data_IF_233354649861
#
_entry.id   IF_233354649861
#
_cell.length_a   1.000
_cell.length_b   1.000
_cell.length_c   1.000
_cell.angle_alpha   90.00
_cell.angle_beta   90.00
_cell.angle_gamma   90.00
#
_symmetry.space_group_name_H-M   'P 1'
#
loop_
_entity.id
_entity.type
_entity.pdbx_description
1 polymer ?
#
# COMPACT_ATOMS: atom_id res chain seq x y z
N UNK A 1 -13.02 1.51 -0.38
CA UNK A 1 -13.95 1.48 0.82
C UNK A 1 -14.82 0.89 0.95
N UNK A 2 -15.32 0.11 1.91
CA UNK A 2 -16.25 -0.91 2.42
C UNK A 2 -17.07 -0.79 3.33
N UNK A 3 -18.10 -0.31 3.05
CA UNK A 3 -19.41 -0.19 4.14
C UNK A 3 -20.00 -1.39 4.66
N UNK A 4 -20.01 -1.59 5.50
CA UNK A 4 -21.29 -2.90 6.34
C UNK A 4 -22.03 -2.45 6.90
N UNK A 5 -23.33 -2.63 6.06
CA UNK A 5 -24.97 -2.31 6.92
C UNK A 5 -25.17 -2.99 7.86
N UNK A 6 -25.80 -3.01 8.95
CA UNK A 6 -26.31 -3.45 9.86
C UNK A 6 -27.98 -2.76 10.27
N UNK A 7 -28.39 -3.10 11.73
CA UNK A 7 -29.53 -2.07 12.29
C UNK A 7 -29.19 -1.88 13.37
N UNK A 8 -29.36 -0.68 13.26
CA UNK A 8 -29.19 0.35 14.64
C UNK A 8 -30.01 -0.33 15.62
N UNK A 9 -30.12 -0.10 17.23
CA UNK A 9 -31.06 -0.30 18.31
C UNK A 9 -30.37 -0.15 19.68
N UNK A 10 -31.13 -0.24 20.73
CA UNK A 10 -30.57 -0.15 21.50
C UNK A 10 -29.88 -1.23 22.16
N UNK A 11 -28.82 -0.94 23.04
CA UNK A 11 -27.86 -2.09 23.56
C UNK A 11 -28.48 -3.27 24.37
N UNK A 12 -29.75 -3.19 25.33
CA UNK A 12 -30.54 -3.85 26.10
C UNK A 12 -31.12 -4.45 24.90
N UNK A 13 -32.00 -4.72 24.07
CA UNK A 13 -32.65 -5.09 23.18
C UNK A 13 -32.02 -5.68 21.46
N UNK A 14 -30.72 -6.54 22.08
CA UNK A 14 -30.00 -6.69 21.34
C UNK A 14 -30.94 -7.27 19.26
N UNK A 15 -32.06 -8.23 20.09
CA UNK A 15 -32.89 -9.27 18.91
C UNK A 15 -33.84 -7.92 17.75
N UNK A 16 -33.93 -6.75 18.29
CA UNK A 16 -34.18 -6.04 17.48
C UNK A 16 -33.13 -5.42 16.25
N UNK A 17 -31.90 -5.45 16.57
CA UNK A 17 -30.99 -4.99 15.92
C UNK A 17 -29.36 -5.86 15.40
N UNK A 18 -29.14 -5.27 14.05
CA UNK A 18 -28.02 -6.44 14.17
C UNK A 18 -26.80 -5.53 13.52
N UNK A 19 -25.98 -6.45 14.60
CA UNK A 19 -24.93 -5.28 14.83
C UNK A 19 -23.35 -5.29 14.07
N UNK A 20 -23.07 -4.86 12.85
CA UNK A 20 -22.19 -4.75 11.80
C UNK A 20 -21.00 -5.21 12.56
N UNK A 21 -20.89 -4.73 13.69
CA UNK A 21 -19.24 -4.89 14.49
C UNK A 21 -19.16 -6.47 14.69
N UNK A 22 -20.12 -6.98 15.25
CA UNK A 22 -20.22 -8.24 15.61
C UNK A 22 -19.88 -9.19 14.82
N UNK A 23 -20.88 -8.93 13.47
CA UNK A 23 -21.40 -10.14 12.09
C UNK A 23 -19.92 -9.45 11.24
N UNK A 24 -19.31 -8.79 11.05
CA UNK A 24 -17.91 -8.17 10.36
C UNK A 24 -17.10 -9.36 11.15
N UNK A 25 -16.56 -9.37 12.29
CA UNK A 25 -15.46 -10.00 12.80
C UNK A 25 -15.15 -11.11 12.59
N UNK A 26 -15.41 -12.02 12.23
CA UNK A 26 -15.10 -12.93 11.44
C UNK A 26 -14.09 -12.92 10.03
N UNK A 27 -15.11 -12.29 9.10
CA UNK A 27 -14.86 -11.98 8.07
C UNK A 27 -13.77 -11.15 8.34
N UNK A 28 -13.50 -9.64 8.91
CA UNK A 28 -12.21 -8.53 8.87
C UNK A 28 -11.00 -10.27 9.93
N UNK A 29 -11.24 -11.12 10.71
CA UNK A 29 -10.12 -12.19 10.63
C UNK A 29 -9.93 -12.73 9.22
N UNK A 30 -10.23 -13.28 8.52
CA UNK A 30 -10.24 -13.93 7.41
C UNK A 30 -9.76 -13.30 6.40
N UNK A 31 -10.17 -11.89 6.74
CA UNK A 31 -9.77 -10.69 5.17
C UNK A 31 -7.77 -10.20 5.69
N UNK A 32 -7.35 -10.15 6.84
CA UNK A 32 -6.08 -9.89 7.48
C UNK A 32 -5.28 -11.10 7.19
N UNK A 33 -5.87 -12.29 7.53
CA UNK A 33 -5.70 -13.34 7.23
C UNK A 33 -5.06 -13.49 5.72
N UNK A 34 -5.24 -13.34 4.70
CA UNK A 34 -5.26 -12.74 3.81
C UNK A 34 -3.26 -13.08 3.24
N UNK A 35 -2.55 -14.05 2.13
CA UNK A 35 -2.05 -13.91 1.64
C UNK A 35 -1.59 -14.43 0.17
N UNK A 36 -0.73 -13.26 -0.10
CA UNK A 36 -0.37 -13.52 -1.36
C UNK A 36 0.93 -13.59 -2.11
N UNK A 37 1.92 -14.98 -1.90
CA UNK A 37 3.35 -14.14 -2.26
C UNK A 37 3.69 -14.22 -3.27
N UNK A 38 4.74 -13.32 -3.78
CA UNK A 38 5.02 -12.97 -4.83
C UNK A 38 5.94 -14.39 -5.34
N UNK A 39 5.50 -14.68 -7.05
CA UNK A 39 6.11 -15.70 -7.67
C UNK A 39 7.13 -15.23 -8.08
N UNK A 40 7.79 -14.22 -8.56
CA UNK A 40 8.57 -13.47 -9.02
C UNK A 40 9.74 -13.79 -8.73
N UNK A 41 10.16 -13.71 -7.25
CA UNK A 41 11.14 -13.14 -6.87
C UNK A 41 11.48 -12.12 -6.77
N UNK A 42 10.77 -10.74 -7.65
CA UNK A 42 11.60 -9.49 -7.14
C UNK A 42 10.79 -8.49 -6.62
N UNK A 43 9.97 -8.60 -5.99
CA UNK A 43 8.96 -8.18 -5.02
C UNK A 43 8.43 -8.59 -4.27
N UNK A 44 8.17 -7.82 -3.30
CA UNK A 44 7.97 -8.38 -1.95
C UNK A 44 6.70 -9.22 -2.30
N UNK A 45 6.33 -10.18 -1.14
CA UNK A 45 4.89 -10.33 -1.18
C UNK A 45 3.94 -9.26 -0.99
N UNK A 46 2.60 -9.66 -1.46
CA UNK A 46 1.61 -8.76 -1.35
C UNK A 46 1.12 -8.86 -0.35
N UNK A 47 1.07 -7.91 0.51
CA UNK A 47 0.20 -7.28 1.40
C UNK A 47 -1.18 -6.53 1.98
N UNK A 48 -2.36 -6.80 2.54
CA UNK A 48 -2.98 -5.95 3.04
C UNK A 48 -3.39 -5.67 4.61
N UNK A 49 -4.22 -4.11 4.67
CA UNK A 49 -3.75 -3.75 5.64
C UNK A 49 -4.99 -3.17 5.92
N UNK A 50 -6.13 -3.19 7.13
CA UNK A 50 -6.75 -2.46 7.16
C UNK A 50 -6.20 -1.03 8.32
N UNK A 51 -6.35 -0.20 7.03
CA UNK A 51 -5.80 1.19 7.42
C UNK A 51 -6.74 2.33 8.26
N UNK A 52 -8.38 1.79 8.46
CA UNK A 52 -9.18 2.77 8.87
C UNK A 52 -10.60 2.08 9.53
N UNK A 53 -10.82 2.24 10.53
CA UNK A 53 -12.16 1.46 10.69
C UNK A 53 -13.20 2.31 11.74
N UNK A 54 -14.65 2.34 11.40
CA UNK A 54 -15.24 3.23 11.93
C UNK A 54 -16.72 3.10 12.16
N UNK A 55 -16.93 2.90 13.08
CA UNK A 55 -18.81 2.29 13.82
C UNK A 55 -19.16 3.13 14.96
N UNK A 56 -20.77 2.99 14.90
CA UNK A 56 -21.07 3.67 16.09
C UNK A 56 -21.30 5.32 16.27
N UNK A 57 -21.85 5.87 17.47
CA UNK A 57 -21.90 7.26 17.75
C UNK A 57 -20.90 7.75 18.71
N UNK A 58 -20.44 6.66 19.37
CA UNK A 58 -19.70 6.87 20.91
C UNK A 58 -20.69 6.89 22.29
N UNK A 59 -22.07 6.77 21.59
CA UNK A 59 -22.70 6.30 22.58
C UNK A 59 -22.69 5.13 23.44
N UNK A 60 -22.64 4.51 24.24
CA UNK A 60 -22.66 3.06 24.87
C UNK A 60 -23.40 2.19 25.12
N UNK A 61 -24.94 2.63 24.78
CA UNK A 61 -26.36 1.70 24.99
C UNK A 61 -26.52 2.17 23.74
N UNK A 62 -26.03 2.18 22.58
CA UNK A 62 -26.50 2.26 20.95
C UNK A 62 -25.60 1.10 20.22
N UNK A 63 -26.68 0.32 19.65
CA UNK A 63 -25.95 -0.65 18.55
C UNK A 63 -25.93 -0.12 17.50
N UNK A 64 -24.80 -0.01 16.67
CA UNK A 64 -24.77 0.85 15.31
C UNK A 64 -25.06 0.24 14.36
N UNK A 65 -25.82 0.91 13.09
CA UNK A 65 -26.44 0.78 12.02
C UNK A 65 -25.07 0.45 11.24
N UNK A 66 -23.92 0.71 11.05
CA UNK A 66 -22.97 0.59 10.06
C UNK A 66 -21.47 0.85 10.59
N UNK A 67 -20.71 -0.03 9.79
CA UNK A 67 -19.27 -0.14 9.88
C UNK A 67 -18.33 0.15 8.60
N UNK A 68 -17.77 1.09 8.31
CA UNK A 68 -16.83 1.38 7.73
C UNK A 68 -15.20 0.94 7.43
N UNK A 69 -14.80 0.15 6.42
CA UNK A 69 -13.60 -0.01 6.37
C UNK A 69 -12.56 0.27 4.83
N UNK A 70 -11.37 0.85 5.59
CA UNK A 70 -10.82 1.50 4.24
C UNK A 70 -9.19 0.00 4.39
N UNK A 71 -8.72 -0.17 3.32
CA UNK A 71 -8.06 -0.98 2.87
C UNK A 71 -7.21 -0.62 2.14
N UNK A 72 -5.80 -0.96 2.10
CA UNK A 72 -4.38 -0.47 1.84
C UNK A 72 -3.90 -1.75 0.98
N UNK A 73 -3.78 -1.93 -0.05
CA UNK A 73 -3.39 -2.93 -0.63
C UNK A 73 -2.15 -2.85 -1.39
N UNK A 74 -0.99 -3.64 -0.90
CA UNK A 74 0.35 -3.61 -1.63
C UNK A 74 0.46 -4.79 -2.21
N UNK A 75 0.24 -4.89 -3.75
CA UNK A 75 0.28 -6.04 -4.56
C UNK A 75 1.49 -6.07 -5.90
N UNK A 76 2.00 -7.14 -5.95
CA UNK A 76 2.87 -7.99 -6.65
C UNK A 76 2.43 -8.14 -8.33
N UNK A 77 3.03 -8.32 -9.28
CA UNK A 77 2.88 -8.29 -10.65
C UNK A 77 2.40 -9.82 -10.29
N UNK A 78 2.16 -10.56 -9.53
CA UNK A 78 2.11 -12.17 -9.31
C UNK A 78 0.51 -12.34 -9.47
N UNK A 79 -0.43 -11.06 -8.65
CA UNK A 79 -1.84 -10.95 -8.69
C UNK A 79 -2.30 -9.89 -9.51
N UNK A 80 -3.58 -9.51 -9.52
CA UNK A 80 -4.07 -8.03 -10.13
C UNK A 80 -5.11 -7.95 -8.89
N UNK A 81 -5.31 -6.52 -9.09
CA UNK A 81 -6.17 -5.67 -8.06
C UNK A 81 -7.47 -6.67 -8.44
N UNK A 82 -7.97 -6.89 -9.26
CA UNK A 82 -9.25 -7.73 -9.44
C UNK A 82 -8.90 -9.54 -8.92
N UNK A 83 -8.12 -10.18 -8.51
CA UNK A 83 -8.02 -11.20 -7.19
C UNK A 83 -8.23 -10.20 -5.80
N UNK A 84 -7.36 -9.34 -5.53
CA UNK A 84 -8.07 -9.20 -4.70
C UNK A 84 -8.86 -8.59 -3.95
N UNK A 85 -9.86 -7.90 -5.29
CA UNK A 85 -11.29 -7.88 -5.11
C UNK A 85 -12.29 -8.72 -4.56
N UNK A 86 -11.70 -9.90 -5.73
CA UNK A 86 -12.75 -11.09 -5.58
C UNK A 86 -12.31 -12.16 -4.15
N UNK A 87 -11.24 -11.86 -3.81
CA UNK A 87 -10.97 -12.58 -2.11
C UNK A 87 -11.56 -11.88 -1.24
N UNK A 88 -11.48 -10.59 -0.73
CA UNK A 88 -11.90 -9.35 -0.22
C UNK A 88 -13.59 -10.12 0.08
N UNK A 89 -13.95 -9.38 -1.54
CA UNK A 89 -15.96 -9.33 -1.54
C UNK A 89 -16.24 -11.23 -1.25
N UNK A 90 -15.48 -12.05 -1.95
CA UNK A 90 -16.07 -13.59 -1.46
C UNK A 90 -15.99 -14.08 -0.31
N UNK A 91 -15.00 -13.42 0.63
CA UNK A 91 -15.10 -13.63 2.19
C UNK A 91 -16.39 -13.13 2.81
N UNK A 92 -16.33 -11.23 2.16
CA UNK A 92 -17.56 -10.94 2.70
C UNK A 92 -19.35 -11.42 2.59
N UNK A 93 -18.98 -11.91 1.39
CA UNK A 93 -20.32 -12.64 0.41
C UNK A 93 -20.27 -14.29 1.50
N UNK A 94 -19.58 -14.53 1.98
CA UNK A 94 -19.76 -16.06 2.16
C UNK A 94 -20.04 -16.21 3.88
N UNK A 95 -19.70 -14.55 4.31
CA UNK A 95 -20.02 -14.40 5.93
C UNK A 95 -21.53 -13.59 5.54
N UNK A 96 -22.31 -13.45 4.42
CA UNK A 96 -23.75 -13.14 4.46
C UNK A 96 -23.64 -11.91 4.90
N UNK A 97 -23.01 -10.82 4.54
CA UNK A 97 -22.57 -9.71 5.36
C UNK A 97 -23.59 -8.54 4.05
N UNK A 98 -24.50 -7.63 4.79
CA UNK A 98 -24.65 -6.62 3.47
C UNK A 98 -23.73 -5.67 3.47
N UNK A 99 -23.39 -5.36 2.72
CA UNK A 99 -22.25 -4.68 2.37
C UNK A 99 -21.78 -3.86 0.43
N UNK A 100 -21.44 -2.77 0.63
CA UNK A 100 -21.32 -2.15 -0.57
C UNK A 100 -19.50 -2.09 -0.50
N UNK A 101 -18.77 -1.95 -1.71
CA UNK A 101 -17.84 -1.50 -1.65
C UNK A 101 -17.20 -0.77 -3.15
N UNK A 102 -16.32 0.03 -2.61
CA UNK A 102 -16.06 1.34 -3.61
C UNK A 102 -14.34 0.79 -3.57
N UNK A 103 -13.92 0.68 -4.72
CA UNK A 103 -12.49 0.33 -5.33
C UNK A 103 -11.70 1.21 -6.23
N UNK A 104 -10.50 1.71 -5.34
CA UNK A 104 -9.39 2.91 -6.50
C UNK A 104 -8.11 2.08 -6.26
N UNK A 105 -7.97 2.01 -8.10
CA UNK A 105 -6.80 1.15 -7.96
C UNK A 105 -6.05 2.29 -8.34
N UNK A 106 -4.46 2.57 -7.49
CA UNK A 106 -3.82 3.39 -7.70
C UNK A 106 -2.81 3.53 -8.94
N UNK A 107 -2.52 2.04 -9.87
CA UNK A 107 -1.78 1.65 -10.44
C UNK A 107 -1.40 0.61 -10.49
N UNK A 108 -0.73 -0.10 -11.60
CA UNK A 108 -0.17 -1.21 -11.63
C UNK A 108 1.58 -1.07 -10.97
N UNK A 109 1.76 -2.33 -10.45
CA UNK A 109 3.29 -2.43 -9.86
C UNK A 109 4.14 -2.70 -11.19
N UNK A 110 5.26 -1.84 -11.38
CA UNK A 110 6.21 -1.89 -12.50
C UNK A 110 8.20 -2.49 -12.03
N UNK A 111 8.44 -2.70 -12.76
CA UNK A 111 9.94 -2.93 -12.68
C UNK A 111 10.75 -2.44 -14.46
N UNK A 112 11.69 -1.92 -13.23
CA UNK A 112 12.64 -1.35 -14.62
C UNK A 112 13.96 -2.46 -14.84
N UNK A 113 13.60 -3.11 -15.96
CA UNK A 113 14.48 -4.28 -16.44
C UNK A 113 15.66 -3.55 -17.53
N UNK A 114 15.77 -2.41 -17.31
CA UNK A 114 17.36 -2.17 -18.47
C UNK A 114 18.55 -1.49 -17.21
N UNK A 115 19.46 -2.06 -17.86
CA UNK A 115 21.06 -1.74 -17.03
C UNK A 115 20.99 -0.41 -17.09
N UNK A 116 20.98 0.44 -18.10
CA UNK A 116 21.80 1.71 -18.48
C UNK A 116 21.16 2.84 -17.11
N UNK A 117 20.42 2.66 -17.36
CA UNK A 117 19.77 4.18 -15.88
C UNK A 117 20.04 3.02 -14.44
N UNK A 118 19.49 2.12 -14.52
CA UNK A 118 20.35 1.54 -12.67
C UNK A 118 21.54 1.64 -12.68
N UNK A 119 22.77 0.84 -13.23
CA UNK A 119 23.95 1.24 -13.13
C UNK A 119 24.19 2.91 -13.17
N UNK A 120 23.56 3.87 -14.15
CA UNK A 120 24.31 5.09 -13.64
C UNK A 120 23.78 5.72 -12.27
N UNK A 121 22.33 5.21 -11.79
CA UNK A 121 22.33 5.58 -10.71
C UNK A 121 23.24 4.54 -9.16
N UNK A 122 23.69 3.52 -9.68
CA UNK A 122 24.44 2.54 -8.69
C UNK A 122 25.54 3.34 -8.72
N UNK A 123 26.28 3.98 -9.44
CA UNK A 123 27.78 4.41 -9.35
C UNK A 123 27.50 5.87 -8.97
N UNK A 124 26.67 6.79 -9.90
CA UNK A 124 26.97 7.48 -8.97
C UNK A 124 26.31 7.88 -7.40
N UNK A 125 25.67 7.34 -6.83
CA UNK A 125 25.46 6.76 -5.73
C UNK A 125 26.75 6.04 -4.82
N UNK A 126 27.33 5.17 -5.13
CA UNK A 126 28.57 4.58 -5.28
C UNK A 126 29.71 5.61 -4.77
N UNK A 127 29.49 6.66 -5.80
CA UNK A 127 30.63 7.62 -5.81
C UNK A 127 30.79 8.75 -5.19
N UNK A 128 29.28 9.45 -4.56
CA UNK A 128 28.79 10.24 -3.98
C UNK A 128 28.91 9.90 -2.27
N UNK A 129 28.34 8.98 -2.04
CA UNK A 129 28.46 8.60 -0.90
C UNK A 129 29.70 7.12 0.23
N UNK A 130 30.31 6.99 -1.08
CA UNK A 130 31.88 5.94 -0.82
C UNK A 130 30.77 4.71 -0.60
N UNK A 131 29.37 4.25 -0.29
CA UNK A 131 29.29 2.80 0.12
C UNK A 131 29.38 1.81 -1.34
N UNK A 132 29.73 0.77 -1.18
CA UNK A 132 30.49 -0.29 -2.26
C UNK A 132 29.12 -1.02 -2.54
N UNK A 133 27.91 -1.45 -2.00
CA UNK A 133 26.81 -2.31 -2.45
C UNK A 133 25.93 -1.22 -1.97
N UNK A 134 25.11 -0.82 -3.41
CA UNK A 134 23.60 -0.15 -3.16
C UNK A 134 22.69 -1.38 -3.81
N UNK A 135 21.78 -1.30 -2.25
CA UNK A 135 20.36 -1.90 -2.60
C UNK A 135 19.69 -1.76 -3.71
N UNK A 136 19.33 -2.65 -4.34
CA UNK A 136 18.14 -2.31 -5.51
C UNK A 136 17.14 -3.22 -4.56
N UNK A 137 16.11 -2.50 -4.72
CA UNK A 137 14.38 -2.93 -3.88
C UNK A 137 13.30 -2.58 -4.70
N UNK A 138 12.07 -3.13 -5.46
CA UNK A 138 10.95 -3.04 -5.60
C UNK A 138 10.06 -2.83 -4.30
N UNK A 139 10.33 -2.42 -3.27
CA UNK A 139 9.62 -2.61 -2.00
C UNK A 139 9.61 -0.72 -1.64
N UNK A 140 8.92 -0.57 -1.53
CA UNK A 140 8.51 1.14 -0.96
C UNK A 140 7.10 1.89 -0.83
N UNK A 141 6.95 2.81 -0.71
CA UNK A 141 5.47 3.31 -0.94
C UNK A 141 5.46 3.88 -2.98
N UNK A 142 4.32 3.87 -2.90
CA UNK A 142 3.85 4.56 -3.91
C UNK A 142 4.48 5.59 -4.86
N UNK A 143 4.77 5.80 -5.96
CA UNK A 143 5.09 7.29 -6.22
C UNK A 143 5.06 7.89 -7.79
N UNK A 144 5.13 8.47 -8.44
CA UNK A 144 4.84 8.92 -9.65
C UNK A 144 5.22 7.75 -10.76
N UNK A 145 6.25 7.52 -10.76
CA UNK A 145 7.06 6.13 -11.55
C UNK A 145 5.97 5.55 -12.34
N UNK A 146 4.77 5.06 -11.31
CA UNK A 146 3.83 4.41 -11.87
C UNK A 146 2.90 5.07 -12.60
N UNK A 147 3.10 6.08 -13.26
CA UNK A 147 2.27 7.12 -14.52
C UNK A 147 3.50 6.60 -16.06
N UNK A 148 4.48 7.15 -15.20
CA UNK A 148 5.81 7.36 -16.37
C UNK A 148 6.31 5.82 -17.01
N UNK A 149 6.35 4.90 -16.38
CA UNK A 149 6.82 3.70 -16.70
C UNK A 149 5.83 2.58 -17.38
N UNK A 150 4.51 2.61 -17.86
CA UNK A 150 3.60 2.16 -18.61
C UNK A 150 4.31 3.27 -20.32
N UNK A 151 4.54 4.35 -20.30
CA UNK A 151 4.78 4.84 -21.35
C UNK A 151 6.23 4.65 -21.99
N UNK A 152 6.73 3.74 -21.34
CA UNK A 152 7.94 2.89 -21.68
C UNK A 152 9.20 3.34 -21.24
N UNK A 153 8.86 4.27 -20.67
CA UNK A 153 10.20 5.19 -20.07
C UNK A 153 10.73 4.38 -18.79
N UNK A 154 11.98 4.22 -18.77
CA UNK A 154 12.68 3.47 -17.50
C UNK A 154 12.74 4.41 -16.23
N UNK A 155 12.16 3.89 -14.77
CA UNK A 155 12.12 4.72 -13.97
C UNK A 155 13.29 3.72 -12.72
N UNK A 156 14.17 5.26 -12.16
CA UNK A 156 14.40 4.63 -11.51
C UNK A 156 14.35 5.58 -9.62
N UNK A 157 13.91 4.80 -8.49
CA UNK A 157 13.79 6.10 -7.74
C UNK A 157 14.85 6.15 -6.84
N UNK A 158 15.14 7.48 -6.65
CA UNK A 158 16.37 7.55 -5.57
C UNK A 158 16.06 8.41 -4.95
N UNK A 159 16.08 8.64 -3.30
CA UNK A 159 16.04 9.40 -2.48
C UNK A 159 16.57 9.45 -1.24
N UNK A 160 16.20 10.05 -0.21
CA UNK A 160 16.96 10.61 1.25
C UNK A 160 16.60 8.93 1.76
N UNK A 161 17.36 8.81 2.73
CA UNK A 161 16.57 7.45 3.92
C UNK A 161 15.21 7.69 4.27
N UNK A 162 14.41 6.77 4.50
CA UNK A 162 12.75 6.69 4.25
C UNK A 162 12.96 6.49 6.60
N UNK A 163 13.52 6.87 6.84
CA UNK A 163 13.48 6.06 8.22
C UNK A 163 12.54 6.63 9.06
N UNK A 164 12.09 8.03 9.06
CA UNK A 164 10.89 9.05 9.25
C UNK A 164 9.89 9.06 8.63
N UNK A 165 9.69 8.25 7.46
CA UNK A 165 8.49 8.64 6.82
C UNK A 165 7.26 7.93 7.11
N UNK A 166 6.35 9.13 7.19
CA UNK A 166 4.56 9.24 8.26
C UNK A 166 4.81 9.09 9.64
N UNK A 167 5.99 9.14 10.10
CA UNK A 167 6.16 9.17 11.63
C UNK A 167 6.05 10.44 12.17
N UNK A 168 5.59 11.08 13.26
CA UNK A 168 5.69 12.46 13.99
C UNK A 168 6.67 12.48 14.08
N UNK A 169 7.67 14.27 13.70
CA UNK A 169 8.36 14.98 13.59
C UNK A 169 9.64 13.93 12.39
N UNK A 170 8.57 13.64 11.52
CA UNK A 170 9.22 13.34 10.06
C UNK A 170 10.02 14.41 9.50
N UNK A 171 11.66 13.87 9.34
CA UNK A 171 12.61 14.86 8.67
C UNK A 171 13.57 13.64 7.64
N UNK A 172 14.63 15.44 7.06
CA UNK A 172 15.48 14.27 6.45
C UNK A 172 16.89 15.74 6.57
N UNK A 173 17.83 14.77 6.68
CA UNK A 173 19.40 15.46 7.36
C UNK A 173 19.57 16.51 5.69
N UNK A 174 20.17 17.83 6.23
CA UNK A 174 20.05 18.37 4.84
C UNK A 174 21.48 18.10 4.12
N UNK A 175 22.17 17.45 4.97
CA UNK A 175 23.77 16.66 4.02
C UNK A 175 23.32 15.66 2.74
N UNK A 176 22.30 14.85 3.22
CA UNK A 176 21.54 13.79 2.19
C UNK A 176 21.18 14.67 1.73
N UNK A 177 20.39 15.89 1.26
CA UNK A 177 19.73 16.61 0.27
C UNK A 177 21.14 17.41 -0.65
N UNK A 178 22.06 17.28 0.14
CA UNK A 178 22.90 17.90 -0.62
C UNK A 178 23.67 16.68 -1.61
N UNK A 179 23.81 15.31 -0.92
CA UNK A 179 24.36 14.21 -1.57
C UNK A 179 23.39 14.39 -2.89
N UNK A 180 22.31 14.13 -2.82
CA UNK A 180 20.80 13.73 -3.19
C UNK A 180 21.03 14.55 -4.92
N UNK A 181 21.24 16.09 -4.34
CA UNK A 181 21.90 16.66 -5.62
C UNK A 181 23.05 16.52 -6.45
N UNK A 182 23.84 16.50 -5.85
CA UNK A 182 25.58 15.63 -6.40
C UNK A 182 24.86 14.13 -7.34
N UNK A 183 24.52 13.12 -6.59
CA UNK A 183 24.06 11.54 -7.54
C UNK A 183 22.91 12.20 -8.30
N UNK A 184 21.78 13.05 -8.55
CA UNK A 184 21.31 13.20 -9.87
C UNK A 184 22.07 14.29 -10.82
N UNK A 185 22.76 15.11 -10.34
CA UNK A 185 23.74 15.70 -11.21
C UNK A 185 24.31 14.68 -12.12
N UNK A 186 24.99 13.84 -11.16
CA UNK A 186 25.97 12.43 -11.93
C UNK A 186 25.32 11.56 -12.81
N UNK A 187 24.02 11.67 -12.60
CA UNK A 187 23.18 10.76 -13.29
C UNK A 187 22.64 11.14 -14.57
N UNK A 188 22.02 11.99 -14.61
CA UNK A 188 22.31 12.74 -15.62
C UNK A 188 23.27 13.56 -16.59
N UNK A 189 24.60 13.67 -15.97
CA UNK A 189 25.41 14.02 -17.09
C UNK A 189 25.70 12.66 -17.62
N UNK A 190 25.79 11.55 -17.40
CA UNK A 190 26.37 9.81 -17.40
C UNK A 190 25.31 9.86 -18.83
N UNK A 191 24.21 10.16 -18.86
CA UNK A 191 22.96 9.83 -19.53
C UNK A 191 22.51 10.70 -20.41
N UNK A 192 23.59 11.70 -20.43
CA UNK A 192 23.38 12.83 -21.78
C UNK A 192 24.76 13.40 -22.42
N UNK A 193 25.43 12.56 -21.82
CA UNK A 193 26.92 12.45 -22.77
C UNK A 193 27.29 11.11 -23.40
#
# INVERSE_FOLDING_TARGET
>A
MINIRGIQGHAAYPHNAENPIHTSSEALNEIVALQWPDKSGQFPDSILQVSNIQSGTGAHNVIPGELSLKLNVRYSPSISSQTVIDAVEGILRKHKLNFSADWEDSGAPFLTTSTTLINCAIESIANVTGVNEVEQSTAGGTSDGRFIAPTGSEVVEVGPLNTSIHKVDEAVSIDELEMLTEIYGKVISKLLT
#
